data_IF_959895038361
#
_entry.id   IF_959895038361
#
_cell.length_a   1.000
_cell.length_b   1.000
_cell.length_c   1.000
_cell.angle_alpha   90.00
_cell.angle_beta   90.00
_cell.angle_gamma   90.00
#
_symmetry.space_group_name_H-M   'P 1'
#
loop_
_entity.id
_entity.type
_entity.pdbx_description
1 polymer ?
#
# COMPACT_ATOMS: atom_id res chain seq x y z
N UNK A 1 8.85 13.90 -10.90
CA UNK A 1 7.95 13.16 -10.43
C UNK A 1 7.85 12.03 -10.50
N UNK A 2 7.84 10.77 -9.02
CA UNK A 2 7.94 9.73 -9.82
C UNK A 2 6.44 8.88 -9.47
N UNK A 3 5.81 7.84 -10.65
CA UNK A 3 4.27 7.88 -11.34
C UNK A 3 4.93 6.42 -11.27
N UNK A 4 3.04 6.21 -10.30
CA UNK A 4 2.60 4.78 -10.72
C UNK A 4 1.53 4.92 -12.03
N UNK A 5 1.72 3.96 -12.92
CA UNK A 5 0.81 3.54 -13.82
C UNK A 5 0.31 2.23 -14.06
N UNK A 6 -0.53 2.23 -15.14
CA UNK A 6 -0.91 0.81 -15.35
C UNK A 6 -1.43 0.31 -14.24
N UNK A 7 -2.26 0.50 -13.39
CA UNK A 7 -2.23 -0.25 -11.76
C UNK A 7 -3.70 -0.82 -11.69
N UNK A 8 -3.60 -2.42 -11.89
CA UNK A 8 -4.70 -3.12 -11.45
C UNK A 8 -4.68 -3.78 -10.25
N UNK A 9 -5.90 -3.70 -9.83
CA UNK A 9 -6.18 -4.16 -8.67
C UNK A 9 -7.54 -5.50 -8.88
N UNK A 10 -7.24 -6.36 -8.48
CA UNK A 10 -8.28 -7.47 -8.75
C UNK A 10 -8.66 -8.02 -7.38
N UNK A 11 -10.12 -8.34 -6.65
CA UNK A 11 -10.17 -9.14 -5.93
C UNK A 11 -10.51 -10.54 -6.28
N UNK A 12 -9.47 -11.47 -5.72
CA UNK A 12 -9.16 -12.95 -5.67
C UNK A 12 -10.80 -13.33 -4.70
N UNK A 13 -11.45 -12.70 -3.74
CA UNK A 13 -12.18 -13.36 -2.87
C UNK A 13 -11.23 -13.10 -1.22
N UNK A 14 -12.31 -13.31 -0.56
CA UNK A 14 -12.03 -13.27 0.98
C UNK A 14 -10.50 -12.63 1.33
N UNK A 15 -10.80 -11.29 0.58
CA UNK A 15 -9.76 -10.13 1.40
C UNK A 15 -8.28 -9.94 0.62
N UNK A 16 -8.15 -11.57 -0.35
CA UNK A 16 -7.00 -11.33 -1.17
C UNK A 16 -6.99 -10.10 -2.38
N UNK A 17 -6.27 -9.66 -2.34
CA UNK A 17 -6.03 -9.18 -3.73
C UNK A 17 -4.94 -9.76 -4.87
N UNK A 18 -5.15 -9.18 -6.14
CA UNK A 18 -3.84 -9.34 -6.98
C UNK A 18 -3.94 -7.60 -7.41
N UNK A 19 -2.55 -7.43 -7.18
CA UNK A 19 -2.08 -5.87 -7.78
C UNK A 19 -0.99 -6.27 -9.13
N UNK A 20 -1.02 -5.25 -10.10
CA UNK A 20 -0.04 -5.11 -11.19
C UNK A 20 -0.11 -3.57 -11.05
N UNK A 21 1.37 -3.20 -11.27
CA UNK A 21 1.97 -1.61 -11.39
C UNK A 21 2.93 -1.95 -11.98
N UNK A 22 3.24 -0.51 -12.84
CA UNK A 22 4.52 0.21 -13.14
C UNK A 22 4.81 1.36 -11.88
N UNK A 23 5.55 1.18 -11.52
CA UNK A 23 6.40 2.55 -10.59
C UNK A 23 7.94 2.86 -11.58
N UNK A 24 7.62 4.51 -11.70
CA UNK A 24 8.18 5.14 -12.75
C UNK A 24 9.20 5.76 -12.08
N UNK A 25 10.59 5.77 -11.61
CA UNK A 25 11.20 6.28 -10.76
C UNK A 25 11.86 7.16 -11.42
N UNK A 26 12.14 8.52 -11.38
CA UNK A 26 12.84 9.31 -12.20
C UNK A 26 14.01 10.06 -11.78
N UNK A 27 14.32 9.73 -10.20
CA UNK A 27 15.26 10.07 -9.68
C UNK A 27 15.79 9.27 -8.71
N UNK A 28 16.87 9.08 -8.27
CA UNK A 28 17.64 8.33 -7.45
C UNK A 28 16.80 7.99 -6.27
N UNK A 29 16.31 7.28 -5.25
CA UNK A 29 16.07 7.45 -4.01
C UNK A 29 16.96 6.64 -3.21
N UNK A 30 17.37 7.44 -2.44
CA UNK A 30 18.32 6.78 -1.18
C UNK A 30 18.28 6.78 0.33
N UNK A 31 16.82 7.18 0.82
CA UNK A 31 15.73 7.25 2.07
C UNK A 31 14.28 8.01 1.55
N UNK A 32 14.10 8.31 2.68
CA UNK A 32 13.03 9.16 3.08
C UNK A 32 11.69 7.96 4.35
N UNK A 33 10.66 9.04 4.02
CA UNK A 33 9.62 8.57 4.87
C UNK A 33 8.02 7.71 4.22
N UNK A 34 7.86 6.76 4.21
CA UNK A 34 6.29 6.18 3.42
C UNK A 34 5.58 6.70 4.88
N UNK A 35 4.98 7.72 4.46
CA UNK A 35 3.58 8.31 5.41
C UNK A 35 2.27 7.41 4.33
N UNK A 36 1.45 6.52 5.74
CA UNK A 36 0.32 6.01 5.49
C UNK A 36 -0.83 6.60 6.34
N UNK A 37 -1.43 7.21 5.75
CA UNK A 37 -2.91 7.40 5.86
C UNK A 37 -4.48 7.00 5.78
N UNK A 38 -4.88 6.23 6.63
CA UNK A 38 -5.88 4.99 6.59
C UNK A 38 -7.09 6.36 6.86
N UNK A 39 -8.14 5.95 5.72
CA UNK A 39 -9.18 6.79 6.04
C UNK A 39 -10.56 5.83 6.22
N UNK A 40 -11.51 5.55 6.51
CA UNK A 40 -12.80 4.75 7.08
C UNK A 40 -13.75 5.64 6.18
N UNK A 41 -14.11 4.99 5.07
CA UNK A 41 -15.67 5.31 4.24
C UNK A 41 -16.83 4.74 4.70
N UNK A 42 -17.96 5.00 4.58
CA UNK A 42 -19.20 4.77 4.12
C UNK A 42 -19.52 3.65 2.89
N UNK A 43 -18.80 4.57 1.68
CA UNK A 43 -19.07 4.30 0.59
C UNK A 43 -17.87 4.04 0.11
N UNK A 44 -17.59 3.77 -1.53
CA UNK A 44 -16.61 3.88 -2.10
C UNK A 44 -16.24 5.15 -2.57
N UNK A 45 -17.41 6.14 -2.52
CA UNK A 45 -17.35 7.55 -2.77
C UNK A 45 -16.39 8.28 -1.86
N UNK A 46 -15.55 9.02 -2.98
CA UNK A 46 -14.44 10.09 -2.07
C UNK A 46 -14.94 11.12 -0.68
N UNK A 47 -16.66 11.74 -0.97
CA UNK A 47 -16.62 12.34 -0.01
C UNK A 47 -17.02 11.95 1.06
N UNK A 48 -17.19 10.54 1.57
CA UNK A 48 -18.02 10.07 3.10
C UNK A 48 -16.89 9.41 3.74
N UNK A 49 -15.65 9.61 3.41
CA UNK A 49 -14.53 9.39 3.86
C UNK A 49 -13.93 9.77 5.49
N UNK A 50 -13.94 9.47 6.66
CA UNK A 50 -13.64 9.44 8.26
C UNK A 50 -11.86 9.43 8.45
N UNK A 51 -11.24 9.91 8.74
CA UNK A 51 -9.96 10.11 9.40
C UNK A 51 -9.54 9.05 10.18
N UNK A 52 -8.91 7.44 10.11
CA UNK A 52 -8.74 6.83 11.11
C UNK A 52 -7.21 7.16 12.07
N UNK A 53 -6.08 7.16 10.66
CA UNK A 53 -5.10 7.46 11.20
C UNK A 53 -4.02 7.44 10.46
N UNK A 54 -2.73 8.23 10.80
CA UNK A 54 -1.68 8.41 9.84
C UNK A 54 -0.23 7.67 11.08
N UNK A 55 0.76 6.72 9.77
CA UNK A 55 1.85 6.32 10.30
C UNK A 55 2.95 6.63 9.28
N UNK A 56 4.27 6.48 9.61
CA UNK A 56 5.30 6.62 8.94
C UNK A 56 6.34 5.53 9.01
N UNK A 57 6.66 5.04 7.75
CA UNK A 57 7.55 3.64 7.98
C UNK A 57 8.76 4.54 6.90
N UNK A 58 10.53 4.37 7.91
CA UNK A 58 11.79 4.17 6.95
C UNK A 58 11.84 3.49 5.89
N UNK A 59 11.31 4.33 4.72
CA UNK A 59 10.84 3.39 3.29
C UNK A 59 12.33 2.28 3.09
N UNK A 60 13.01 2.51 2.89
CA UNK A 60 14.29 1.30 2.93
C UNK A 60 14.51 0.70 4.07
N UNK A 61 14.14 1.07 4.77
CA UNK A 61 14.25 0.03 6.32
C UNK A 61 12.95 -1.12 5.74
N UNK A 62 11.99 -0.85 5.38
CA UNK A 62 10.74 -1.43 4.89
C UNK A 62 11.27 -2.36 3.96
N UNK A 63 12.16 -1.71 2.60
CA UNK A 63 12.33 -2.82 1.64
C UNK A 63 13.21 -3.71 1.91
N UNK A 64 14.10 -3.81 3.57
CA UNK A 64 14.78 -4.68 3.39
C UNK A 64 14.26 -5.77 4.79
N UNK A 65 13.23 -5.14 5.49
CA UNK A 65 12.06 -6.35 6.42
C UNK A 65 11.27 -7.07 5.81
N UNK A 66 11.23 -8.34 6.16
CA UNK A 66 10.45 -9.06 6.30
C UNK A 66 8.91 -8.81 6.86
N UNK A 67 8.02 -8.72 5.74
CA UNK A 67 6.25 -8.26 6.62
C UNK A 67 5.48 -8.73 5.25
N UNK A 68 4.00 -8.30 6.00
CA UNK A 68 3.24 -8.43 4.70
C UNK A 68 3.12 -7.82 3.70
N UNK A 69 3.76 -7.05 2.82
CA UNK A 69 4.37 -6.15 1.72
C UNK A 69 5.57 -7.11 1.40
N UNK A 70 6.20 -8.02 2.42
CA UNK A 70 7.05 -8.85 1.20
C UNK A 70 6.88 -9.30 0.21
N UNK A 71 6.05 -10.06 -0.35
CA UNK A 71 5.53 -10.39 -1.32
C UNK A 71 5.01 -9.69 -2.71
N UNK A 72 4.13 -8.44 -2.23
CA UNK A 72 4.73 -7.46 -2.82
C UNK A 72 6.00 -7.17 -3.54
N UNK A 73 6.94 -6.45 -2.09
CA UNK A 73 8.45 -6.48 -3.29
C UNK A 73 9.12 -7.54 -3.64
N UNK A 74 8.76 -8.94 -3.43
CA UNK A 74 8.95 -9.81 -4.32
C UNK A 74 8.58 -10.32 -5.72
N UNK A 75 7.45 -9.78 -5.79
CA UNK A 75 7.18 -9.65 -7.31
C UNK A 75 7.74 -8.33 -7.95
N UNK A 76 8.17 -7.62 -7.54
CA UNK A 76 8.45 -6.27 -8.36
C UNK A 76 10.08 -6.92 -9.59
N UNK A 77 10.10 -6.17 -10.08
CA UNK A 77 11.24 -6.95 -11.43
C UNK A 77 11.63 -5.24 -12.06
N UNK A 78 12.56 -4.25 -11.69
CA UNK A 78 14.23 -5.09 -10.90
C UNK A 78 13.54 -4.82 -9.75
N UNK A 79 13.78 -5.86 -8.54
CA UNK A 79 13.52 -5.47 -7.28
C UNK A 79 13.65 -4.22 -6.61
N UNK A 80 12.90 -4.15 -5.85
CA UNK A 80 13.08 -2.23 -4.95
C UNK A 80 14.22 -3.17 -3.99
N UNK A 81 15.14 -2.15 -3.94
CA UNK A 81 16.24 -2.45 -2.92
C UNK A 81 17.02 -0.60 -2.98
N UNK A 82 17.42 -0.16 -1.68
CA UNK A 82 17.95 1.23 -1.66
C UNK A 82 19.43 0.89 -1.66
N UNK A 83 19.92 1.66 -2.40
CA UNK A 83 19.35 3.32 -3.27
C UNK A 83 18.44 2.55 -4.80
N UNK A 84 17.21 3.37 -4.76
CA UNK A 84 16.66 2.91 -5.84
C UNK A 84 16.92 3.37 -7.32
N UNK A 85 17.32 2.98 -7.76
CA UNK A 85 18.02 3.43 -9.28
C UNK A 85 16.47 4.08 -9.99
N UNK A 86 16.77 5.63 -10.84
CA UNK A 86 16.09 5.38 -11.69
C UNK A 86 15.31 4.61 -12.80
N UNK A 87 14.22 4.13 -13.16
CA UNK A 87 13.89 3.38 -13.71
C UNK A 87 12.48 2.60 -13.94
N UNK A 88 11.75 1.68 -14.52
CA UNK A 88 10.61 1.10 -14.27
C UNK A 88 10.53 0.27 -13.72
N UNK A 89 9.39 -0.37 -12.76
CA UNK A 89 9.95 -1.47 -11.60
C UNK A 89 8.30 -1.50 -11.74
N UNK A 90 8.15 -3.02 -12.66
CA UNK A 90 7.45 -3.56 -12.80
C UNK A 90 6.82 -4.47 -12.03
N UNK A 91 5.91 -5.04 -11.13
CA UNK A 91 5.12 -5.24 -10.34
C UNK A 91 3.87 -6.42 -10.84
N UNK A 92 4.03 -7.35 -10.92
CA UNK A 92 3.04 -8.47 -11.39
C UNK A 92 2.63 -9.33 -10.61
N UNK A 93 1.25 -9.74 -10.91
CA UNK A 93 0.73 -10.79 -9.74
C UNK A 93 1.23 -10.88 -8.53
N UNK A 94 1.17 -9.73 -8.00
CA UNK A 94 1.04 -9.29 -6.23
C UNK A 94 0.49 -9.73 -5.39
N UNK A 95 0.33 -10.54 -4.63
CA UNK A 95 -0.94 -11.06 -3.97
C UNK A 95 -0.33 -9.71 -2.64
N UNK A 96 -1.53 -9.00 -2.25
CA UNK A 96 -1.70 -8.52 -0.85
C UNK A 96 -2.94 -9.37 -0.23
N UNK A 97 -2.62 -9.58 1.27
CA UNK A 97 -3.84 -10.34 1.66
C UNK A 97 -4.00 -9.13 2.99
N UNK A 98 -5.22 -8.17 2.73
CA UNK A 98 -5.85 -7.45 3.71
C UNK A 98 -5.75 -7.76 5.01
N UNK A 99 -6.12 -9.29 5.74
CA UNK A 99 -5.85 -10.29 6.35
C UNK A 99 -4.37 -9.35 7.36
N UNK A 100 -2.97 -9.81 6.44
CA UNK A 100 -2.13 -9.64 7.12
C UNK A 100 -1.22 -8.59 6.94
N UNK A 101 -2.00 -7.28 6.41
CA UNK A 101 -1.68 -5.72 6.27
C UNK A 101 -2.60 -5.38 7.49
N UNK A 102 -3.73 -5.80 8.06
CA UNK A 102 -4.74 -5.49 9.09
C UNK A 102 -4.07 -6.01 10.26
N UNK A 103 -3.03 -6.84 10.28
CA UNK A 103 -2.20 -7.21 11.49
C UNK A 103 -0.60 -6.75 11.96
N UNK A 104 -0.12 -5.81 10.90
CA UNK A 104 0.86 -4.69 10.78
C UNK A 104 0.85 -3.83 12.18
N UNK A 105 -0.10 -3.47 12.97
CA UNK A 105 0.27 -3.56 14.33
C UNK A 105 -1.71 -2.92 15.39
N UNK A 106 -1.24 -3.69 16.78
CA UNK A 106 -1.97 -2.94 17.34
C UNK A 106 -2.72 -1.91 17.17
N UNK A 107 -2.95 -1.00 15.73
CA UNK A 107 -3.48 0.54 15.61
C UNK A 107 -4.57 0.44 15.40
N UNK A 108 -5.15 -0.78 14.88
CA UNK A 108 -6.93 -1.33 14.81
C UNK A 108 -7.10 -2.54 15.35
N UNK A 109 -7.94 -2.31 16.22
CA UNK A 109 -8.38 -4.00 16.53
C UNK A 109 -9.19 -4.61 14.91
N UNK A 110 -9.45 -5.88 15.37
CA UNK A 110 -9.65 -6.42 13.72
C UNK A 110 -10.74 -6.33 13.53
N UNK A 111 -11.68 -5.73 14.49
CA UNK A 111 -13.26 -5.42 14.24
C UNK A 111 -13.51 -3.87 13.34
N UNK A 112 -12.53 -3.43 13.20
CA UNK A 112 -12.72 -1.90 12.82
C UNK A 112 -12.72 -1.77 11.28
N UNK A 113 -12.05 -3.12 10.99
CA UNK A 113 -12.45 -3.44 9.57
C UNK A 113 -13.68 -3.70 8.82
N UNK A 114 -14.42 -4.73 9.67
CA UNK A 114 -15.85 -5.01 9.38
C UNK A 114 -16.61 -4.58 8.74
N UNK A 115 -17.08 -4.61 7.90
CA UNK A 115 -18.25 -3.55 6.59
C UNK A 115 -17.85 -2.61 6.41
N UNK A 116 -16.74 -1.80 6.21
CA UNK A 116 -16.70 -0.50 5.34
C UNK A 116 -15.55 -0.86 4.90
N UNK A 117 -15.52 0.54 3.71
CA UNK A 117 -14.89 0.71 2.53
C UNK A 117 -13.87 1.27 3.14
N UNK A 118 -12.60 0.94 3.14
CA UNK A 118 -10.84 1.60 3.37
C UNK A 118 -10.54 2.75 2.45
N UNK A 119 -9.65 3.68 2.52
CA UNK A 119 -9.13 4.41 1.58
C UNK A 119 -7.59 4.66 2.24
N UNK A 120 -6.69 4.07 1.81
CA UNK A 120 -5.14 3.82 2.35
C UNK A 120 -4.19 5.20 1.03
N UNK A 121 -4.03 6.21 1.99
CA UNK A 121 -3.18 6.78 1.00
C UNK A 121 -2.08 6.63 1.67
N UNK A 122 -0.74 6.68 0.60
CA UNK A 122 0.74 6.06 0.89
C UNK A 122 1.30 7.71 0.06
N UNK A 123 2.32 8.30 0.94
CA UNK A 123 3.28 9.05 0.07
C UNK A 123 4.37 8.99 0.69
N UNK A 124 5.31 8.94 -0.30
CA UNK A 124 7.06 8.66 -0.20
C UNK A 124 7.36 10.00 -0.01
N UNK A 125 8.20 10.35 1.20
CA UNK A 125 8.65 11.90 1.68
C UNK A 125 9.72 11.99 1.79
N UNK A 126 10.72 12.68 0.92
CA UNK A 126 12.22 12.85 1.36
C UNK A 126 12.73 14.35 1.70
N UNK A 127 13.34 14.41 2.37
CA UNK A 127 13.91 16.24 2.87
C UNK A 127 12.48 16.86 2.45
N UNK A 128 11.28 16.77 3.20
CA UNK A 128 10.23 17.84 2.63
C UNK A 128 9.76 17.44 1.31
N UNK A 129 10.18 17.10 0.32
CA UNK A 129 9.91 16.26 -0.95
C UNK A 129 9.15 15.26 -1.08
N UNK A 130 7.83 15.40 -1.57
CA UNK A 130 6.99 14.06 -2.14
C UNK A 130 7.67 13.86 -3.36
N UNK A 131 7.89 12.62 -2.84
CA UNK A 131 8.95 11.90 -3.89
C UNK A 131 7.54 10.92 -5.39
N UNK A 132 6.48 10.80 -4.56
CA UNK A 132 5.49 9.99 -5.00
C UNK A 132 4.45 9.69 -4.24
N UNK A 133 3.12 9.23 -4.32
CA UNK A 133 1.78 9.51 -3.79
C UNK A 133 1.18 8.66 -4.59
N UNK A 134 0.06 7.98 -4.16
CA UNK A 134 -0.79 6.82 -4.40
C UNK A 134 -2.06 6.60 -3.17
N UNK A 135 -2.98 6.27 -3.81
CA UNK A 135 -4.38 5.96 -3.16
C UNK A 135 -5.12 4.86 -3.78
N UNK A 136 -5.45 3.95 -2.75
CA UNK A 136 -6.08 2.84 -3.13
C UNK A 136 -7.14 2.50 -2.07
N UNK A 137 -8.39 2.31 -2.99
CA UNK A 137 -9.73 1.89 -2.15
C UNK A 137 -10.04 0.56 -2.04
N UNK A 138 -9.91 -0.05 -0.73
CA UNK A 138 -10.47 -1.54 -0.59
C UNK A 138 -11.62 -1.23 -0.26
N UNK A 139 -12.38 -2.49 -0.52
CA UNK A 139 -14.01 -3.10 0.98
C UNK A 139 -13.41 -4.58 1.36
N UNK A 140 -13.02 -4.90 2.45
CA UNK A 140 -13.61 -5.73 3.27
C UNK A 140 -14.29 -6.31 3.54
N UNK A 141 -14.65 -7.86 3.25
CA UNK A 141 -15.53 -8.39 3.68
C UNK A 141 -15.53 -9.60 4.01
N UNK A 142 -16.28 -9.65 5.74
CA UNK A 142 -15.80 -11.18 6.45
C UNK A 142 -17.08 -12.15 5.98
N UNK A 143 -16.32 -13.14 5.44
CA UNK A 143 -17.25 -14.28 5.30
C UNK A 143 -17.83 -14.87 6.51
N UNK A 144 -18.79 -14.95 6.93
CA UNK A 144 -19.22 -15.27 8.52
C UNK A 144 -19.28 -16.88 7.81
N UNK A 145 -18.39 -17.79 8.43
CA UNK A 145 -18.80 -19.29 8.36
C UNK A 145 -19.76 -19.51 9.45
N UNK A 146 -20.78 -20.25 8.25
CA UNK A 146 -21.76 -20.55 9.21
C UNK A 146 -21.38 -21.77 9.99
#
# INVERSE_FOLDING_TARGET
MNTIENVTLAMLGRGKYVMNLVFKVTKTITGGKLWVTLNKCKTTSVGDCEYVLTYHLEYCSMLSAKGPWSGFLEASRPRFKCPMKPGNYMIRNASLDASQIMNIGSVAPARWWDDYHWRVKFELIDKKQSLGCGIITMSYQRIRLN
#
